data_IF_063695632446
#
_entry.id   IF_063695632446
#
_cell.length_a   1.000
_cell.length_b   1.000
_cell.length_c   1.000
_cell.angle_alpha   90.00
_cell.angle_beta   90.00
_cell.angle_gamma   90.00
#
_symmetry.space_group_name_H-M   'P 1'
#
loop_
_entity.id
_entity.type
_entity.pdbx_description
1 polymer ?
#
# COMPACT_ATOMS: atom_id res chain seq x y z
N UNK A 1 -11.94 -10.06 -4.75
CA UNK A 1 -10.90 -9.47 -3.97
C UNK A 1 -11.42 -7.82 -3.77
N UNK A 2 -11.17 -7.14 -3.23
CA UNK A 2 -11.41 -5.66 -3.01
C UNK A 2 -10.00 -5.04 -2.90
N UNK A 3 -9.89 -3.80 -4.08
CA UNK A 3 -8.53 -2.97 -4.02
C UNK A 3 -8.42 -1.88 -2.87
N UNK A 4 -7.42 -2.30 -1.98
CA UNK A 4 -7.29 -1.34 -0.62
C UNK A 4 -7.14 -0.12 -1.42
N UNK A 5 -6.66 0.98 -2.03
CA UNK A 5 -6.49 1.43 -2.81
C UNK A 5 -7.97 1.86 -3.07
N UNK A 6 -8.91 1.48 -3.92
CA UNK A 6 -10.37 2.17 -4.13
C UNK A 6 -10.51 2.32 -2.85
N UNK A 7 -10.65 1.75 -1.65
CA UNK A 7 -11.72 1.68 -0.55
C UNK A 7 -10.75 2.46 0.56
N UNK A 8 -9.43 2.90 0.41
CA UNK A 8 -9.08 3.51 1.05
C UNK A 8 -9.85 5.42 0.25
N UNK A 9 -9.75 5.34 -1.30
CA UNK A 9 -10.03 6.53 -1.82
C UNK A 9 -11.72 6.68 -1.46
N UNK A 10 -12.61 5.69 -1.07
CA UNK A 10 -14.24 5.58 -1.03
C UNK A 10 -13.73 6.34 0.84
N UNK A 11 -13.26 5.77 1.48
CA UNK A 11 -12.98 6.44 3.05
C UNK A 11 -12.99 7.65 3.12
N UNK A 12 -11.76 8.20 2.26
CA UNK A 12 -11.25 9.53 2.57
C UNK A 12 -12.58 10.41 1.90
N UNK A 13 -12.87 9.79 0.78
CA UNK A 13 -13.96 11.13 0.15
C UNK A 13 -15.05 10.92 0.52
N UNK A 14 -15.39 9.66 1.15
CA UNK A 14 -16.88 10.14 2.37
C UNK A 14 -16.65 11.23 3.32
N UNK A 15 -14.92 10.97 4.12
CA UNK A 15 -14.59 11.84 4.98
C UNK A 15 -14.80 13.33 4.50
N UNK A 16 -14.02 13.78 3.20
CA UNK A 16 -14.22 15.09 2.65
C UNK A 16 -15.87 15.82 2.75
N UNK A 17 -16.67 14.92 2.85
CA UNK A 17 -17.91 15.62 2.98
C UNK A 17 -17.81 16.56 3.81
N UNK A 18 -17.17 16.89 4.89
CA UNK A 18 -17.19 16.90 6.14
C UNK A 18 -16.10 18.23 5.82
N UNK A 19 -15.53 18.32 4.95
CA UNK A 19 -14.59 19.63 4.80
C UNK A 19 -15.02 20.89 5.29
N UNK A 20 -14.24 21.40 6.10
CA UNK A 20 -14.42 22.59 6.85
C UNK A 20 -13.90 23.92 6.15
N UNK A 21 -14.57 25.33 6.17
CA UNK A 21 -15.01 26.47 5.69
C UNK A 21 -13.16 27.04 5.41
N UNK A 22 -12.42 26.32 5.95
CA UNK A 22 -10.85 26.66 6.04
C UNK A 22 -10.38 26.27 4.52
N UNK A 23 -10.93 25.46 4.40
CA UNK A 23 -10.07 24.29 3.40
C UNK A 23 -10.92 25.33 1.86
N UNK A 24 -12.31 25.30 2.32
CA UNK A 24 -12.81 26.10 0.94
C UNK A 24 -12.31 27.48 0.97
N UNK A 25 -11.84 28.19 2.16
CA UNK A 25 -11.45 29.81 1.98
C UNK A 25 -9.71 29.56 0.98
N UNK A 26 -8.89 28.27 1.44
CA UNK A 26 -7.91 28.76 0.73
C UNK A 26 -8.45 28.29 -0.72
N UNK A 27 -9.37 27.16 -0.98
CA UNK A 27 -9.18 27.18 -2.51
C UNK A 27 -9.63 27.85 -3.38
N UNK A 28 -10.73 29.00 -2.32
CA UNK A 28 -11.01 30.00 -3.31
C UNK A 28 -10.10 31.29 -3.81
N UNK A 29 -9.57 30.95 -2.20
CA UNK A 29 -8.17 32.00 -2.73
C UNK A 29 -7.07 31.51 -3.60
N UNK A 30 -6.83 30.58 -3.92
CA UNK A 30 -6.05 29.86 -4.87
C UNK A 30 -6.90 30.02 -5.89
N UNK A 31 -8.22 29.58 -6.71
CA UNK A 31 -9.40 30.29 -8.03
C UNK A 31 -8.71 31.40 -8.06
N UNK A 32 -8.74 32.60 -7.10
CA UNK A 32 -9.00 33.93 -7.40
C UNK A 32 -7.69 34.22 -8.18
N UNK A 33 -6.20 33.56 -7.50
CA UNK A 33 -4.80 33.84 -8.52
C UNK A 33 -5.27 33.81 -9.88
N UNK A 34 -5.62 31.98 -9.48
CA UNK A 34 -5.70 31.74 -11.15
C UNK A 34 -6.28 32.13 -12.11
N UNK A 35 -7.79 33.11 -11.70
CA UNK A 35 -8.69 33.36 -12.68
C UNK A 35 -7.68 34.52 -13.85
N UNK A 36 -7.09 35.18 -13.47
CA UNK A 36 -6.22 35.98 -14.75
C UNK A 36 -5.16 35.95 -14.31
N UNK A 37 -4.14 36.45 -15.69
CA UNK A 37 -2.93 36.68 -15.36
C UNK A 37 -2.69 38.26 -14.51
N UNK A 38 -3.37 39.19 -14.43
CA UNK A 38 -2.67 40.67 -13.58
C UNK A 38 -2.73 39.99 -12.21
N UNK A 39 -4.13 38.89 -11.98
CA UNK A 39 -4.19 38.46 -10.60
C UNK A 39 -2.71 37.35 -10.02
N UNK A 40 -2.27 37.01 -10.95
CA UNK A 40 -1.35 35.89 -10.70
C UNK A 40 -0.25 36.91 -10.33
N UNK A 41 -0.18 37.80 -11.35
CA UNK A 41 1.18 38.62 -11.64
C UNK A 41 0.99 39.38 -10.24
N UNK A 42 -0.13 40.04 -9.72
CA UNK A 42 0.20 40.77 -8.67
C UNK A 42 0.38 39.55 -7.04
N UNK A 43 -0.35 38.28 -7.04
CA UNK A 43 0.41 37.32 -6.29
C UNK A 43 2.01 36.80 -6.56
N UNK A 44 2.26 36.80 -7.73
CA UNK A 44 3.27 36.52 -7.68
C UNK A 44 4.94 37.66 -7.21
N UNK A 45 3.94 38.97 -7.07
CA UNK A 45 4.81 40.26 -6.61
C UNK A 45 4.63 39.69 -5.24
N UNK A 46 3.62 39.37 -4.19
CA UNK A 46 3.50 38.99 -2.78
C UNK A 46 4.65 37.94 -2.67
N UNK A 47 4.63 36.83 -2.99
CA UNK A 47 5.46 35.67 -3.75
C UNK A 47 7.14 36.05 -3.40
N UNK A 48 6.87 36.79 -3.89
CA UNK A 48 8.51 37.60 -4.51
C UNK A 48 9.14 38.53 -2.93
N UNK A 49 8.01 39.59 -2.81
CA UNK A 49 8.66 40.15 -1.39
C UNK A 49 9.08 39.03 -0.27
N UNK A 50 8.03 38.18 0.04
CA UNK A 50 8.14 37.39 1.18
C UNK A 50 9.78 36.41 0.57
N UNK A 51 10.29 36.62 -0.69
CA UNK A 51 11.30 35.55 -1.13
C UNK A 51 11.30 33.88 -1.03
N UNK A 52 9.84 33.72 -1.16
CA UNK A 52 9.54 32.63 -1.65
C UNK A 52 10.05 31.65 -2.48
N UNK A 53 10.81 30.58 -2.32
CA UNK A 53 11.57 29.77 -3.45
C UNK A 53 10.58 28.79 -3.82
N UNK A 54 9.76 28.63 -4.75
CA UNK A 54 8.86 27.50 -5.33
C UNK A 54 8.43 27.16 -6.60
N UNK A 55 9.10 25.98 -7.24
CA UNK A 55 8.67 25.97 -8.81
C UNK A 55 7.26 25.36 -9.04
N UNK A 56 6.39 25.20 -8.33
CA UNK A 56 5.01 25.10 -8.33
C UNK A 56 4.20 26.69 -7.84
N UNK A 57 3.64 27.43 -8.34
CA UNK A 57 3.02 28.53 -7.78
C UNK A 57 1.70 28.34 -7.09
N UNK A 58 0.79 27.57 -7.82
CA UNK A 58 -0.77 27.62 -7.17
C UNK A 58 -1.25 26.71 -7.70
N UNK A 59 -1.47 24.96 -7.26
CA UNK A 59 -2.28 24.08 -7.42
C UNK A 59 -3.77 23.90 -7.05
N UNK A 60 -4.89 23.74 -7.71
CA UNK A 60 -6.08 23.62 -7.36
C UNK A 60 -6.53 21.80 -7.35
N UNK A 61 -7.62 22.16 -6.51
CA UNK A 61 -8.07 20.70 -6.48
C UNK A 61 -9.04 20.16 -7.74
N UNK A 62 -9.10 18.75 -7.64
CA UNK A 62 -10.32 18.37 -8.06
C UNK A 62 -11.54 17.57 -7.16
N UNK A 63 -12.28 18.43 -7.06
CA UNK A 63 -13.34 18.01 -6.54
C UNK A 63 -13.83 16.37 -6.10
N UNK A 64 -13.67 15.86 -7.20
CA UNK A 64 -14.10 14.08 -7.10
C UNK A 64 -12.93 13.37 -6.64
N UNK A 65 -11.72 14.11 -6.33
CA UNK A 65 -10.36 13.57 -6.21
C UNK A 65 -9.85 13.56 -4.64
N UNK A 66 -10.15 13.18 -3.74
CA UNK A 66 -9.24 13.68 -2.93
C UNK A 66 -7.75 13.53 -2.32
N UNK A 67 -7.05 13.30 -3.43
CA UNK A 67 -5.26 12.84 -3.31
C UNK A 67 -5.14 14.42 -3.83
N UNK A 68 -5.86 15.34 -4.31
CA UNK A 68 -5.75 16.37 -5.37
C UNK A 68 -5.70 17.47 -4.19
N UNK A 69 -7.19 17.44 -3.36
CA UNK A 69 -7.50 18.18 -1.97
C UNK A 69 -5.97 18.31 -1.29
N UNK A 70 -5.44 16.56 -0.79
CA UNK A 70 -4.19 17.09 0.13
C UNK A 70 -2.87 17.77 -0.86
N UNK A 71 -2.94 17.42 -2.18
CA UNK A 71 -1.54 18.37 -2.95
C UNK A 71 -1.99 19.68 -3.21
N UNK A 72 -3.29 19.87 -2.70
CA UNK A 72 -3.63 21.54 -3.26
C UNK A 72 -3.30 22.38 -2.00
N UNK A 73 -3.54 21.22 -0.57
CA UNK A 73 -2.92 21.68 0.74
C UNK A 73 -1.61 21.96 1.05
N UNK A 74 -1.23 21.26 0.67
CA UNK A 74 0.61 20.97 0.68
C UNK A 74 1.48 22.45 -0.18
N UNK A 75 1.00 22.41 -1.48
CA UNK A 75 1.50 23.14 -1.96
C UNK A 75 1.27 24.80 -1.28
N UNK A 76 0.15 24.87 -1.55
CA UNK A 76 -0.61 26.22 -0.69
C UNK A 76 -0.37 26.35 0.72
N UNK A 77 0.25 25.58 1.37
CA UNK A 77 0.84 26.36 2.85
C UNK A 77 2.07 27.00 2.94
N UNK A 78 2.49 27.22 1.41
CA UNK A 78 4.32 27.83 1.68
C UNK A 78 4.09 28.97 1.01
N UNK A 79 2.42 29.26 0.36
CA UNK A 79 2.32 30.90 0.20
C UNK A 79 1.30 31.65 1.16
N UNK A 80 1.16 31.12 2.72
CA UNK A 80 0.35 31.98 3.63
C UNK A 80 0.64 33.32 3.65
N UNK A 81 2.20 33.48 3.92
CA UNK A 81 2.53 35.02 4.05
C UNK A 81 2.21 35.79 2.37
N UNK A 82 2.08 35.40 1.72
CA UNK A 82 1.97 35.67 -0.30
C UNK A 82 0.41 36.21 0.20
N UNK A 83 -0.01 35.03 0.67
CA UNK A 83 -1.89 35.63 0.78
C UNK A 83 -2.60 36.43 2.14
N UNK A 84 -1.21 36.62 2.88
CA UNK A 84 -1.68 37.59 4.20
C UNK A 84 -1.28 38.82 3.44
N UNK A 85 -0.49 39.21 3.24
CA UNK A 85 0.19 39.80 1.89
C UNK A 85 -0.82 41.06 1.26
N UNK A 86 -1.32 39.76 0.49
CA UNK A 86 -2.28 40.01 -1.26
C UNK A 86 -3.87 40.75 0.00
N UNK A 87 -4.25 39.90 0.97
CA UNK A 87 -5.44 40.06 1.57
C UNK A 87 -5.34 41.97 2.19
N UNK A 88 -4.07 42.07 2.46
CA UNK A 88 -3.64 43.49 3.06
C UNK A 88 -3.57 44.62 2.13
N UNK A 89 -3.15 44.56 0.65
CA UNK A 89 -2.80 45.29 -0.18
C UNK A 89 -3.85 45.37 -1.66
N UNK A 90 -4.94 44.21 -1.56
CA UNK A 90 -5.26 44.04 -2.23
C UNK A 90 -6.91 44.30 -2.32
N UNK A 91 -7.87 45.01 -1.98
CA UNK A 91 -9.19 45.35 -1.31
C UNK A 91 -10.10 44.59 -2.52
N UNK A 92 -9.39 44.27 -3.89
CA UNK A 92 -10.55 43.73 -4.65
C UNK A 92 -10.74 42.24 -4.42
N UNK A 93 -9.58 41.34 -3.73
CA UNK A 93 -9.59 40.08 -3.66
C UNK A 93 -10.16 39.78 -2.15
N UNK A 94 -10.12 41.09 -1.42
CA UNK A 94 -10.84 41.07 -0.02
C UNK A 94 -12.22 40.91 -0.83
N UNK A 95 -12.61 42.11 -1.37
CA UNK A 95 -13.99 41.85 -1.98
C UNK A 95 -14.49 40.94 -2.38
N UNK A 96 -14.21 40.27 -3.67
CA UNK A 96 -14.49 39.66 -4.10
C UNK A 96 -14.61 37.98 -3.71
N UNK A 97 -13.76 37.64 -2.45
CA UNK A 97 -13.81 36.31 -1.88
C UNK A 97 -15.19 36.59 -0.74
N UNK A 98 -15.64 37.73 -0.23
CA UNK A 98 -16.76 38.14 0.82
C UNK A 98 -17.90 38.18 -0.06
N UNK A 99 -17.89 38.47 -1.67
CA UNK A 99 -19.43 38.91 -1.98
C UNK A 99 -20.58 37.89 -2.51
N UNK A 100 -19.76 36.86 -1.95
CA UNK A 100 -21.42 36.10 -2.71
C UNK A 100 -21.70 34.85 -2.06
N UNK A 101 -20.22 34.23 -1.68
CA UNK A 101 -20.29 32.82 -1.19
C UNK A 101 -20.23 32.27 0.39
N UNK A 102 -21.44 31.61 0.88
CA UNK A 102 -21.27 31.49 2.08
C UNK A 102 -21.10 29.27 2.17
N UNK A 103 -20.39 29.02 2.85
CA UNK A 103 -20.22 27.45 3.19
C UNK A 103 -20.47 27.28 4.53
N UNK A 104 -21.45 26.40 4.31
CA UNK A 104 -22.38 25.92 5.91
C UNK A 104 -22.49 27.31 6.65
N UNK A 105 -22.84 27.84 5.75
CA UNK A 105 -23.77 29.39 6.66
C UNK A 105 -22.57 30.36 6.86
N UNK A 106 -21.26 29.89 6.83
CA UNK A 106 -20.47 30.76 6.86
C UNK A 106 -20.04 31.36 5.97
N UNK A 107 -19.28 33.28 6.20
CA UNK A 107 -19.00 33.64 4.75
C UNK A 107 -17.07 33.43 4.66
N UNK A 108 -16.91 32.47 3.44
CA UNK A 108 -16.02 32.42 2.75
C UNK A 108 -14.50 33.68 3.23
N UNK A 109 -14.87 34.60 2.32
CA UNK A 109 -13.94 35.72 2.74
C UNK A 109 -12.05 34.75 2.45
N UNK A 110 -11.05 35.82 2.55
CA UNK A 110 -10.06 35.51 2.65
C UNK A 110 -9.24 34.55 3.85
N UNK A 111 -8.45 33.74 3.37
CA UNK A 111 -8.10 32.71 4.68
C UNK A 111 -6.77 33.65 5.74
N UNK A 112 -7.72 33.22 6.84
CA UNK A 112 -6.90 33.83 7.89
C UNK A 112 -5.96 32.74 8.41
N UNK A 113 -5.04 33.17 9.72
CA UNK A 113 -4.37 32.65 10.51
C UNK A 113 -4.85 31.44 10.64
N UNK A 114 -6.03 31.57 11.03
CA UNK A 114 -6.80 30.03 12.17
C UNK A 114 -7.21 28.85 10.76
N UNK A 115 -7.54 29.51 9.57
CA UNK A 115 -7.76 28.56 8.55
C UNK A 115 -6.41 28.28 8.16
N UNK A 116 -5.31 28.57 7.69
CA UNK A 116 -4.36 27.55 7.84
C UNK A 116 -3.54 26.94 8.83
N UNK A 117 -3.92 27.34 10.00
CA UNK A 117 -3.48 26.45 11.43
C UNK A 117 -4.19 24.91 11.13
N UNK A 118 -5.79 25.17 10.63
CA UNK A 118 -6.81 24.01 10.61
C UNK A 118 -6.37 23.19 9.11
N UNK A 119 -5.76 23.87 8.25
CA UNK A 119 -5.50 23.54 6.76
C UNK A 119 -4.58 22.52 7.33
N UNK A 120 -3.49 23.35 7.92
CA UNK A 120 -2.39 22.01 8.51
C UNK A 120 -2.20 21.03 9.19
N UNK A 121 -3.20 20.93 10.25
CA UNK A 121 -3.88 19.80 10.65
C UNK A 121 -4.51 19.36 9.87
N UNK A 122 -5.38 19.44 9.15
CA UNK A 122 -5.86 18.58 8.12
C UNK A 122 -4.97 17.76 7.17
N UNK A 123 -4.05 18.25 6.46
CA UNK A 123 -3.41 18.01 5.52
C UNK A 123 -2.33 16.68 6.00
N UNK A 124 -1.49 17.11 7.66
CA UNK A 124 -1.16 16.22 8.47
C UNK A 124 -1.44 14.62 8.31
N UNK A 125 -3.22 14.60 8.32
CA UNK A 125 -3.48 13.50 8.58
C UNK A 125 -3.92 13.07 7.16
N UNK A 126 -4.73 13.48 6.02
CA UNK A 126 -4.50 13.48 4.36
C UNK A 126 -3.78 12.96 3.76
N UNK A 127 -1.82 13.78 4.27
CA UNK A 127 -0.79 12.94 4.40
C UNK A 127 -0.32 11.44 4.28
N UNK A 128 -1.16 11.01 5.45
CA UNK A 128 -0.89 9.67 5.76
C UNK A 128 -1.49 8.90 4.45
N UNK A 129 -2.68 9.18 4.59
CA UNK A 129 -3.61 8.14 3.60
C UNK A 129 -2.94 8.58 2.01
N UNK A 130 -2.43 9.49 1.73
CA UNK A 130 -1.75 9.63 0.37
C UNK A 130 -0.40 9.05 0.36
N UNK A 131 0.16 8.95 1.51
CA UNK A 131 1.67 7.75 1.32
C UNK A 131 1.36 6.31 1.41
N UNK A 132 0.14 5.99 2.00
CA UNK A 132 -0.65 4.55 1.95
C UNK A 132 -0.77 4.20 0.70
N UNK A 133 -1.80 5.25 0.63
CA UNK A 133 -2.60 4.90 -1.22
C UNK A 133 -0.98 5.07 -2.05
N UNK A 134 0.08 5.41 -2.43
CA UNK A 134 1.41 5.03 -3.09
C UNK A 134 1.96 3.60 -2.32
N UNK A 135 2.06 3.80 -1.55
CA UNK A 135 2.84 2.26 -0.73
C UNK A 135 1.82 1.10 -1.07
N UNK A 136 0.42 1.09 -1.16
CA UNK A 136 -0.05 0.03 -1.65
C UNK A 136 -0.27 -0.14 -3.02
N UNK A 137 -0.01 0.89 -3.51
CA UNK A 137 0.22 0.99 -5.46
C UNK A 137 1.08 0.55 -6.08
N UNK A 138 2.30 0.13 -5.19
CA UNK A 138 4.15 -0.26 -6.24
C UNK A 138 3.05 -1.70 -6.72
N UNK A 139 4.05 -1.50 -7.65
CA UNK A 139 4.11 -2.51 -8.56
C UNK A 139 5.75 -3.28 -8.72
N UNK A 140 6.49 -2.53 -8.24
CA UNK A 140 7.78 -3.11 -8.08
C UNK A 140 8.34 -3.74 -7.04
N UNK A 141 7.57 -4.23 -6.21
CA UNK A 141 7.48 -4.72 -4.79
C UNK A 141 6.01 -5.99 -4.21
N UNK A 142 6.24 -6.77 -4.02
CA UNK A 142 5.05 -7.58 -3.09
C UNK A 142 4.43 -6.23 -2.22
N UNK A 143 3.09 -6.66 -2.15
CA UNK A 143 2.34 -5.27 -1.48
C UNK A 143 1.04 -6.56 -0.50
N UNK A 144 0.68 -7.59 -0.45
CA UNK A 144 0.04 -8.45 -0.08
C UNK A 144 0.42 -8.49 1.37
N UNK A 145 1.63 -8.75 2.24
CA UNK A 145 2.39 -9.01 3.23
C UNK A 145 1.98 -7.58 4.32
N UNK A 146 1.93 -6.35 3.08
CA UNK A 146 1.86 -5.24 3.92
C UNK A 146 0.21 -5.08 4.41
N UNK A 147 -0.96 -5.85 3.93
CA UNK A 147 -2.37 -5.18 4.02
C UNK A 147 -2.37 -5.46 5.30
N UNK A 148 -1.94 -6.00 6.34
CA UNK A 148 -3.00 -6.06 7.80
C UNK A 148 -1.93 -4.86 8.88
N UNK A 149 -1.08 -4.37 8.44
CA UNK A 149 -0.55 -3.58 8.77
C UNK A 149 -1.19 -2.34 8.47
N UNK A 150 -1.21 -2.11 7.24
CA UNK A 150 -1.83 -0.85 6.77
C UNK A 150 -3.38 -0.96 7.11
N UNK A 151 -4.14 -1.72 6.83
CA UNK A 151 -5.14 -1.77 7.72
C UNK A 151 -5.18 -1.39 8.99
N UNK A 152 -4.48 -1.55 9.53
CA UNK A 152 -4.43 -1.17 11.29
C UNK A 152 -3.97 0.01 11.56
N UNK A 153 -3.14 0.65 10.55
CA UNK A 153 -2.31 1.91 10.63
C UNK A 153 -3.75 2.44 10.06
N UNK A 154 -4.33 2.50 9.19
CA UNK A 154 -5.54 3.62 8.94
C UNK A 154 -6.65 3.12 9.71
N UNK A 155 -7.22 2.41 10.65
CA UNK A 155 -7.81 2.67 12.31
C UNK A 155 -7.37 3.14 12.86
N UNK A 156 -6.40 3.23 13.17
CA UNK A 156 -5.14 4.31 13.96
C UNK A 156 -5.47 5.83 13.72
N UNK A 157 -4.94 5.95 12.92
CA UNK A 157 -5.02 7.01 11.86
C UNK A 157 -6.21 7.55 12.23
N UNK A 158 -7.10 7.35 11.68
CA UNK A 158 -8.72 7.71 12.18
C UNK A 158 -9.05 7.99 13.42
N UNK A 159 -8.94 7.15 14.55
CA UNK A 159 -9.15 7.07 15.64
C UNK A 159 -8.05 8.43 16.33
N UNK A 160 -6.95 8.48 15.78
CA UNK A 160 -5.95 9.40 15.84
C UNK A 160 -6.94 11.29 15.63
N UNK A 161 -7.58 10.69 14.43
CA UNK A 161 -8.98 12.46 14.31
C UNK A 161 -10.15 12.02 14.67
N UNK A 162 -10.48 11.30 15.35
CA UNK A 162 -11.30 11.37 16.52
C UNK A 162 -11.14 12.02 17.70
N UNK A 163 -10.16 12.05 18.27
CA UNK A 163 -9.41 12.96 19.25
C UNK A 163 -9.22 14.26 18.81
N UNK A 164 -9.21 14.86 17.71
CA UNK A 164 -9.09 15.95 17.05
C UNK A 164 -9.83 17.07 17.99
N UNK A 165 -9.30 18.05 17.97
CA UNK A 165 -10.09 19.83 18.83
C UNK A 165 -10.78 19.98 17.62
N UNK A 166 -10.40 19.65 16.56
CA UNK A 166 -11.17 20.62 15.21
C UNK A 166 -12.75 19.70 15.00
N UNK A 167 -13.41 20.58 15.52
CA UNK A 167 -14.82 19.70 14.93
C UNK A 167 -15.58 19.40 13.39
N UNK A 168 -14.91 19.54 12.46
CA UNK A 168 -14.53 19.32 11.33
C UNK A 168 -13.78 18.30 11.33
N UNK A 169 -12.81 17.58 11.96
CA UNK A 169 -11.97 17.22 11.62
C UNK A 169 -12.38 15.65 12.30
N UNK A 170 -13.01 16.26 13.37
CA UNK A 170 -14.01 14.65 14.48
C UNK A 170 -15.18 14.03 13.75
N UNK A 171 -15.57 15.10 12.73
CA UNK A 171 -16.67 14.43 11.70
C UNK A 171 -16.23 13.67 10.73
N UNK A 172 -15.28 14.17 10.34
CA UNK A 172 -14.69 13.36 9.13
C UNK A 172 -14.15 12.41 9.30
N UNK A 173 -13.60 12.24 10.48
CA UNK A 173 -13.19 10.26 11.20
C UNK A 173 -14.21 9.75 11.47
N UNK A 174 -15.46 10.66 11.79
CA UNK A 174 -16.49 9.54 12.25
C UNK A 174 -17.26 9.07 11.17
N UNK A 175 -16.96 9.46 10.16
CA UNK A 175 -17.92 9.04 8.71
C UNK A 175 -16.56 8.25 8.21
N UNK A 176 -15.68 8.36 7.88
CA UNK A 176 -14.48 7.63 8.00
C UNK A 176 -14.21 6.23 8.21
N UNK A 177 -14.74 6.33 9.56
CA UNK A 177 -14.91 4.77 10.55
C UNK A 177 -15.76 4.41 10.11
N UNK A 178 -17.05 5.00 10.08
CA UNK A 178 -18.68 4.11 9.82
C UNK A 178 -17.97 4.02 8.38
N UNK A 179 -17.47 4.30 7.19
CA UNK A 179 -17.22 3.73 5.91
C UNK A 179 -16.42 2.71 5.86
N UNK A 180 -15.32 2.83 7.02
CA UNK A 180 -14.11 1.67 6.76
C UNK A 180 -14.97 0.56 7.41
N UNK A 181 -15.49 0.56 8.59
CA UNK A 181 -16.52 -0.55 9.51
C UNK A 181 -17.20 -1.38 7.88
N UNK A 182 -17.76 -0.75 7.25
CA UNK A 182 -18.86 -1.49 6.27
C UNK A 182 -18.06 -2.39 5.62
N UNK A 183 -16.85 -1.80 5.41
CA UNK A 183 -15.67 -2.74 4.00
C UNK A 183 -14.70 -3.24 5.14
N UNK A 184 -14.29 -3.10 6.33
CA UNK A 184 -12.98 -4.32 7.00
C UNK A 184 -14.04 -5.06 8.10
N UNK A 185 -15.31 -4.55 8.83
CA UNK A 185 -15.91 -5.36 10.34
C UNK A 185 -16.52 -6.41 9.58
N UNK A 186 -16.92 -7.28 10.40
CA UNK A 186 -17.72 -8.48 10.07
C UNK A 186 -18.71 -7.55 9.98
N UNK A 187 -19.78 -8.19 8.69
CA UNK A 187 -21.11 -8.37 8.28
C UNK A 187 -22.17 -8.63 10.19
N UNK A 188 -22.93 -7.92 10.22
CA UNK A 188 -24.72 -8.60 10.90
C UNK A 188 -24.25 -9.95 11.10
N UNK A 189 -23.96 -10.84 10.44
CA UNK A 189 -24.46 -12.47 10.20
C UNK A 189 -22.75 -12.90 11.02
N UNK A 190 -21.80 -11.85 11.25
CA UNK A 190 -20.19 -12.68 11.83
C UNK A 190 -20.00 -13.15 10.31
N UNK A 191 -19.82 -13.20 9.46
CA UNK A 191 -18.99 -13.40 8.80
C UNK A 191 -17.52 -12.06 8.64
N UNK A 192 -16.82 -12.48 8.31
CA UNK A 192 -15.51 -11.65 7.86
C UNK A 192 -15.50 -11.29 6.59
N UNK A 193 -16.12 -10.09 6.09
CA UNK A 193 -15.84 -9.50 4.55
C UNK A 193 -14.47 -9.50 3.97
N UNK A 194 -13.62 -9.74 5.06
CA UNK A 194 -11.92 -9.83 4.52
C UNK A 194 -11.39 -11.35 3.93
N UNK A 195 -10.67 -10.75 2.41
CA UNK A 195 -10.27 -12.00 1.96
C UNK A 195 -8.74 -12.72 2.97
N UNK A 196 -9.10 -13.66 3.72
CA UNK A 196 -7.57 -14.40 4.36
C UNK A 196 -6.47 -14.66 3.83
N UNK A 197 -6.71 -14.78 2.10
CA UNK A 197 -5.21 -15.12 1.58
C UNK A 197 -4.37 -13.87 2.52
N UNK A 198 -4.98 -12.68 2.24
CA UNK A 198 -4.15 -11.47 2.76
C UNK A 198 -3.49 -11.28 4.44
N UNK A 199 -4.28 -12.37 5.22
CA UNK A 199 -3.55 -12.81 6.41
C UNK A 199 -2.46 -13.82 6.35
N UNK A 200 -2.58 -14.87 5.31
CA UNK A 200 -1.93 -15.70 5.74
C UNK A 200 -0.64 -14.83 4.13
N UNK A 201 -0.74 -13.93 3.64
CA UNK A 201 0.12 -13.29 3.09
C UNK A 201 1.14 -12.42 4.24
N UNK A 202 0.35 -12.35 5.22
CA UNK A 202 1.45 -11.58 6.40
C UNK A 202 2.44 -12.80 7.35
N UNK A 203 1.62 -13.99 7.68
CA UNK A 203 2.31 -15.03 7.85
C UNK A 203 3.60 -15.47 7.35
N UNK A 204 3.59 -15.25 6.00
CA UNK A 204 4.52 -15.44 4.79
C UNK A 204 5.72 -14.48 4.86
N UNK A 205 5.72 -13.53 5.74
CA UNK A 205 6.72 -11.97 6.33
C UNK A 205 7.52 -12.55 7.07
N UNK A 206 8.79 -13.17 7.31
CA UNK A 206 9.45 -13.79 8.40
C UNK A 206 9.93 -13.03 9.17
N UNK A 207 9.68 -11.60 9.19
CA UNK A 207 9.74 -10.62 10.06
C UNK A 207 8.58 -10.63 11.27
N UNK A 208 7.18 -10.90 10.32
CA UNK A 208 5.87 -11.07 11.37
C UNK A 208 5.25 -12.30 11.87
N UNK A 209 5.30 -13.50 10.84
CA UNK A 209 5.26 -14.92 11.20
C UNK A 209 3.57 -14.84 11.79
N UNK A 210 3.32 -15.84 12.56
CA UNK A 210 1.91 -15.89 13.21
C UNK A 210 1.88 -14.84 14.50
N UNK A 211 2.80 -14.06 14.88
CA UNK A 211 2.85 -13.28 15.80
C UNK A 211 2.32 -11.97 15.58
N UNK A 212 2.52 -11.28 13.90
CA UNK A 212 1.54 -10.16 14.04
C UNK A 212 -0.13 -10.12 13.72
N UNK A 213 -0.22 -11.33 13.42
CA UNK A 213 -1.96 -11.63 12.99
C UNK A 213 -2.63 -11.92 14.46
N UNK A 214 -1.46 -12.07 15.21
CA UNK A 214 -2.36 -12.99 16.82
C UNK A 214 -2.07 -11.68 17.04
N UNK A 215 -0.71 -10.46 17.32
CA UNK A 215 -1.14 -9.17 17.48
C UNK A 215 -2.40 -8.21 17.41
N UNK A 216 -2.27 -8.06 16.53
CA UNK A 216 -3.38 -7.67 15.05
C UNK A 216 -5.02 -7.76 15.44
N UNK A 217 -4.85 -8.96 15.23
CA UNK A 217 -6.93 -9.84 15.19
C UNK A 217 -7.04 -9.02 16.59
N UNK A 218 -6.52 -9.41 17.78
CA UNK A 218 -6.61 -9.43 19.05
C UNK A 218 -6.66 -7.81 19.38
N UNK A 219 -5.87 -6.71 19.18
CA UNK A 219 -6.39 -5.71 19.28
C UNK A 219 -7.21 -5.05 17.98
N UNK A 220 -7.63 -5.39 17.37
CA UNK A 220 -8.59 -4.99 16.33
C UNK A 220 -10.14 -5.39 16.59
N UNK A 221 -10.34 -6.84 17.51
CA UNK A 221 -11.32 -7.39 17.32
C UNK A 221 -11.67 -7.85 18.97
N UNK A 222 -10.69 -8.03 19.87
CA UNK A 222 -10.76 -8.09 21.59
C UNK A 222 -10.04 -9.37 21.36
N UNK A 223 -9.77 -9.84 22.46
CA UNK A 223 -8.98 -10.96 22.72
C UNK A 223 -9.43 -12.23 22.32
N UNK A 224 -11.07 -12.49 23.25
CA UNK A 224 -11.95 -13.56 22.37
C UNK A 224 -12.31 -13.82 20.86
N UNK A 225 -13.26 -12.97 20.43
CA UNK A 225 -12.87 -12.91 18.70
C UNK A 225 -11.51 -13.08 18.23
N UNK A 226 -10.73 -12.24 18.38
CA UNK A 226 -9.17 -12.23 17.76
C UNK A 226 -9.21 -13.79 17.78
N UNK A 227 -8.42 -14.34 18.96
CA UNK A 227 -8.32 -16.02 19.22
C UNK A 227 -8.97 -16.80 18.28
N UNK A 228 -10.74 -17.01 18.30
CA UNK A 228 -11.38 -17.23 17.03
C UNK A 228 -11.19 -17.28 16.03
N UNK A 229 -10.10 -16.01 15.23
CA UNK A 229 -10.34 -15.54 13.47
C UNK A 229 -8.54 -16.06 13.34
N UNK A 230 -7.44 -16.45 14.41
CA UNK A 230 -6.55 -16.57 14.59
C UNK A 230 -6.63 -18.37 14.47
N UNK A 231 -7.51 -19.13 15.11
CA UNK A 231 -7.49 -20.63 14.89
C UNK A 231 -8.10 -20.79 13.64
N UNK A 232 -8.89 -20.06 12.86
CA UNK A 232 -9.54 -20.19 11.46
C UNK A 232 -8.59 -19.60 10.74
N UNK A 233 -7.56 -18.90 10.88
CA UNK A 233 -6.44 -18.54 10.21
C UNK A 233 -5.38 -20.16 10.18
N UNK A 234 -5.29 -20.46 11.55
CA UNK A 234 -4.26 -21.41 11.39
C UNK A 234 -4.73 -22.72 10.58
N UNK A 235 -6.07 -22.90 10.86
CA UNK A 235 -6.90 -24.04 9.67
C UNK A 235 -6.75 -23.76 8.39
N UNK A 236 -6.93 -22.50 8.16
CA UNK A 236 -6.37 -22.88 6.70
C UNK A 236 -4.81 -22.65 6.24
N UNK A 237 -4.23 -22.29 6.79
CA UNK A 237 -2.35 -22.40 6.85
C UNK A 237 -2.24 -23.80 6.78
N UNK A 238 -2.78 -24.66 7.95
CA UNK A 238 -2.60 -26.02 7.70
C UNK A 238 -3.19 -26.44 6.23
N UNK A 239 -4.32 -26.21 6.17
CA UNK A 239 -5.29 -26.97 4.89
C UNK A 239 -4.33 -26.78 3.67
N UNK A 240 -4.37 -25.11 3.58
CA UNK A 240 -3.34 -24.78 1.91
C UNK A 240 -2.00 -25.54 2.14
N UNK A 241 -1.09 -25.73 3.19
CA UNK A 241 0.28 -26.60 3.01
C UNK A 241 -0.21 -27.85 2.77
N UNK A 242 -1.03 -28.86 3.33
CA UNK A 242 -1.42 -29.92 3.00
C UNK A 242 -1.58 -30.40 1.45
N UNK A 243 -1.95 -29.22 0.67
CA UNK A 243 -2.58 -29.15 -0.85
C UNK A 243 -1.46 -28.95 -1.79
N UNK A 244 -0.49 -28.31 -0.98
CA UNK A 244 0.78 -28.33 -1.86
C UNK A 244 1.72 -29.11 -1.19
N UNK A 245 1.78 -29.75 -0.22
CA UNK A 245 2.42 -31.32 0.22
C UNK A 245 1.90 -32.28 -0.67
N UNK A 246 0.82 -32.24 -0.94
CA UNK A 246 0.04 -33.33 -1.84
C UNK A 246 0.70 -32.89 -3.84
N UNK A 247 -0.04 -32.22 -3.74
CA UNK A 247 0.58 -31.69 -5.62
C UNK A 247 2.40 -31.73 -5.21
N UNK A 248 3.22 -32.06 -4.47
CA UNK A 248 4.42 -31.74 -4.85
C UNK A 248 4.75 -33.44 -4.47
N UNK A 249 3.91 -34.74 -4.09
CA UNK A 249 3.62 -35.67 -3.48
C UNK A 249 3.57 -36.58 -5.01
N UNK A 250 2.59 -35.41 -5.80
CA UNK A 250 2.26 -36.23 -6.96
C UNK A 250 2.88 -35.98 -7.98
N UNK A 251 3.71 -35.20 -7.46
CA UNK A 251 4.95 -34.41 -9.21
C UNK A 251 5.96 -35.65 -9.54
N UNK A 252 6.23 -35.63 -7.82
CA UNK A 252 7.06 -36.52 -7.72
C UNK A 252 7.20 -38.29 -7.74
N UNK A 253 6.20 -38.58 -7.95
CA UNK A 253 5.55 -39.75 -7.70
C UNK A 253 5.59 -39.96 -9.46
N UNK A 254 5.00 -38.89 -10.31
CA UNK A 254 5.03 -39.10 -11.78
C UNK A 254 6.45 -38.88 -12.42
N UNK A 255 7.06 -38.30 -11.78
CA UNK A 255 8.89 -38.26 -12.27
C UNK A 255 9.61 -39.66 -11.98
N UNK A 256 9.04 -40.17 -11.11
CA UNK A 256 9.57 -41.69 -10.92
C UNK A 256 9.14 -43.02 -11.92
N UNK A 257 8.22 -42.54 -12.54
CA UNK A 257 7.63 -44.22 -13.76
C UNK A 257 8.16 -43.51 -14.81
N UNK A 258 8.47 -42.63 -15.27
CA UNK A 258 9.21 -42.06 -16.55
C UNK A 258 10.45 -42.30 -16.60
N UNK A 259 10.96 -43.52 -15.87
CA UNK A 259 12.52 -44.38 -15.87
C UNK A 259 12.79 -45.41 -16.39
N UNK A 260 12.25 -45.91 -16.87
CA UNK A 260 12.61 -47.53 -17.51
C UNK A 260 12.55 -47.18 -18.88
N UNK A 261 13.97 -47.38 -19.16
CA UNK A 261 14.59 -47.48 -20.55
C UNK A 261 16.11 -47.77 -20.13
N UNK A 262 15.98 -49.09 -20.91
CA UNK A 262 17.25 -49.69 -20.67
C UNK A 262 18.47 -49.35 -21.39
N UNK A 263 19.83 -49.33 -21.17
CA UNK A 263 20.87 -48.60 -21.68
C UNK A 263 22.16 -49.30 -20.68
N UNK A 264 22.54 -50.36 -21.39
CA UNK A 264 23.49 -51.38 -21.03
C UNK A 264 24.78 -50.67 -20.15
N UNK A 265 25.82 -51.28 -19.45
CA UNK A 265 27.07 -50.86 -18.62
C UNK A 265 27.59 -50.67 -19.31
N UNK A 266 28.82 -49.97 -19.65
CA UNK A 266 30.43 -50.02 -19.80
C UNK A 266 31.40 -48.90 -18.61
N UNK A 267 32.33 -49.70 -18.26
CA UNK A 267 33.07 -48.95 -16.85
C UNK A 267 33.73 -48.18 -17.82
N UNK A 268 34.40 -46.69 -17.70
CA UNK A 268 35.71 -46.31 -17.49
C UNK A 268 35.99 -44.90 -16.21
N UNK A 269 37.01 -45.31 -15.43
CA UNK A 269 37.87 -44.18 -14.34
C UNK A 269 38.42 -43.36 -14.95
N UNK A 270 38.01 -42.18 -14.41
CA UNK A 270 39.77 -41.56 -13.95
C UNK A 270 39.40 -39.75 -13.20
N UNK A 271 39.56 -40.66 -11.81
CA UNK A 271 39.81 -39.77 -10.72
C UNK A 271 40.93 -39.22 -10.76
N UNK A 272 40.88 -37.59 -10.63
CA UNK A 272 41.92 -37.01 -10.31
C UNK A 272 42.15 -36.77 -8.84
N UNK A 273 42.71 -36.83 -8.07
CA UNK A 273 43.01 -36.69 -6.58
C UNK A 273 43.11 -35.60 -6.56
N UNK A 274 41.98 -34.48 -5.61
CA UNK A 274 42.69 -33.09 -4.70
C UNK A 274 42.80 -33.72 -3.11
N UNK A 275 44.00 -33.01 -3.11
CA UNK A 275 44.01 -33.70 -0.92
C UNK A 275 43.23 -32.93 -0.12
N UNK A 276 42.60 -33.91 0.24
CA UNK A 276 41.54 -33.21 1.15
C UNK A 276 41.93 -33.32 2.82
N UNK A 277 42.71 -31.97 3.13
CA UNK A 277 43.22 -31.39 4.27
C UNK A 277 43.02 -30.05 4.95
N UNK A 278 41.98 -30.60 6.13
CA UNK A 278 41.40 -29.56 6.98
C UNK A 278 39.81 -29.12 6.78
N UNK A 279 38.90 -29.90 6.87
CA UNK A 279 37.41 -29.66 7.16
C UNK A 279 36.94 -30.54 7.65
N UNK A 280 37.67 -31.22 8.47
CA UNK A 280 36.66 -31.66 9.62
C UNK A 280 37.56 -31.36 11.56
N UNK A 281 37.14 -30.29 11.71
CA UNK A 281 35.83 -30.50 13.45
C UNK A 281 35.66 -29.40 13.45
N UNK A 282 34.24 -29.41 13.33
CA UNK A 282 33.46 -28.40 14.04
C UNK A 282 31.74 -28.91 13.40
N UNK A 283 32.25 -30.57 13.64
CA UNK A 283 30.73 -31.11 14.16
C UNK A 283 30.28 -30.99 15.41
N UNK A 284 29.87 -29.87 16.01
CA UNK A 284 29.53 -29.43 16.96
C UNK A 284 28.29 -29.57 17.16
N UNK A 285 27.57 -30.78 17.28
CA UNK A 285 26.36 -31.08 18.46
C UNK A 285 25.00 -30.57 18.90
N UNK A 286 24.87 -30.16 17.28
CA UNK A 286 23.28 -29.69 17.22
C UNK A 286 22.13 -30.84 17.49
N UNK A 287 22.34 -31.58 18.65
CA UNK A 287 21.34 -32.63 18.73
C UNK A 287 19.58 -32.28 18.36
N UNK A 288 19.46 -31.51 17.05
CA UNK A 288 17.96 -32.22 17.38
C UNK A 288 16.88 -32.97 18.22
N UNK A 289 16.16 -32.38 18.49
CA UNK A 289 15.63 -33.47 19.35
C UNK A 289 14.44 -34.01 18.34
N UNK A 290 14.31 -35.14 19.31
CA UNK A 290 13.34 -35.84 17.85
C UNK A 290 12.14 -35.32 17.90
N UNK A 291 11.65 -34.28 18.00
CA UNK A 291 10.27 -33.73 18.26
C UNK A 291 10.65 -32.72 16.92
N UNK A 292 11.87 -31.63 16.54
CA UNK A 292 11.62 -30.86 15.38
C UNK A 292 12.61 -31.88 13.97
N UNK A 293 12.98 -32.93 14.42
CA UNK A 293 13.32 -33.97 13.38
C UNK A 293 11.71 -34.54 12.57
N UNK A 294 10.76 -34.26 13.39
CA UNK A 294 9.22 -35.14 13.19
C UNK A 294 8.51 -33.64 12.77
N UNK A 295 9.05 -32.65 12.86
CA UNK A 295 8.03 -31.27 12.66
C UNK A 295 7.70 -30.79 11.38
N UNK A 296 6.73 -30.57 11.13
CA UNK A 296 6.20 -30.47 9.25
C UNK A 296 7.01 -28.66 9.18
N UNK A 297 7.37 -28.56 7.59
CA UNK A 297 8.27 -27.57 7.34
C UNK A 297 7.12 -26.15 8.04
N UNK A 298 6.13 -26.53 8.14
CA UNK A 298 5.23 -25.48 8.48
C UNK A 298 5.37 -25.32 10.31
N UNK A 299 5.40 -25.85 10.71
CA UNK A 299 5.58 -25.52 12.26
C UNK A 299 7.12 -25.36 12.29
N UNK A 300 7.75 -25.62 11.79
CA UNK A 300 9.24 -25.84 11.77
C UNK A 300 9.34 -23.92 11.58
N UNK A 301 9.05 -23.58 10.58
CA UNK A 301 9.32 -21.84 9.98
C UNK A 301 8.54 -21.58 11.59
N UNK A 302 7.12 -21.67 11.76
CA UNK A 302 6.29 -20.67 12.53
C UNK A 302 6.75 -20.67 14.34
N UNK A 303 7.86 -21.88 14.75
CA UNK A 303 8.63 -21.93 15.73
C UNK A 303 10.12 -20.95 15.71
N UNK A 304 10.73 -21.07 14.78
CA UNK A 304 11.50 -20.47 14.39
C UNK A 304 11.89 -19.02 14.91
N UNK A 305 12.68 -18.10 14.99
CA UNK A 305 13.03 -16.80 15.38
C UNK A 305 12.47 -15.79 14.39
N UNK A 306 11.66 -15.03 14.48
CA UNK A 306 11.53 -13.58 13.70
C UNK A 306 12.49 -13.03 12.81
N UNK A 307 13.17 -13.47 11.75
CA UNK A 307 13.79 -12.01 11.22
C UNK A 307 13.81 -10.75 11.56
N UNK A 308 15.23 -10.58 11.47
CA UNK A 308 15.18 -9.03 12.53
C UNK A 308 14.32 -7.86 11.75
N UNK A 309 13.73 -7.37 12.42
CA UNK A 309 13.02 -5.87 11.99
C UNK A 309 14.28 -4.53 11.52
N UNK A 310 15.57 -4.93 11.37
CA UNK A 310 16.28 -4.42 11.31
C UNK A 310 16.60 -3.42 9.96
N UNK A 311 15.98 -2.07 10.34
CA UNK A 311 15.97 -0.69 9.74
C UNK A 311 16.29 -0.84 8.16
N UNK A 312 16.38 -2.00 7.30
CA UNK A 312 16.77 -2.30 5.88
C UNK A 312 15.64 -1.50 5.16
N UNK A 313 15.40 -0.09 4.49
CA UNK A 313 14.36 -0.17 3.27
C UNK A 313 14.42 -0.94 2.12
N UNK A 314 15.28 -2.10 1.91
CA UNK A 314 15.56 -2.88 1.40
C UNK A 314 15.39 -4.28 1.32
N UNK A 315 14.91 -4.92 2.53
CA UNK A 315 13.93 -5.91 2.58
C UNK A 315 13.50 -6.61 1.30
N UNK A 316 13.88 -7.72 1.14
CA UNK A 316 13.17 -8.09 -0.75
C UNK A 316 12.65 -9.64 0.21
N UNK A 317 11.66 -9.90 0.49
CA UNK A 317 10.93 -10.95 0.97
C UNK A 317 10.74 -11.91 0.14
N UNK A 318 10.79 -11.76 -1.42
CA UNK A 318 11.11 -12.84 -2.42
C UNK A 318 12.18 -13.02 -2.51
N UNK A 319 13.10 -12.40 -2.42
CA UNK A 319 14.40 -13.36 -2.19
C UNK A 319 15.14 -13.65 -1.14
N UNK A 320 14.55 -13.41 0.16
CA UNK A 320 14.66 -14.36 1.54
C UNK A 320 13.72 -16.22 1.27
N UNK A 321 12.70 -15.71 0.38
CA UNK A 321 12.32 -16.96 0.19
C UNK A 321 12.93 -17.83 -0.88
N UNK A 322 13.43 -16.98 -2.33
CA UNK A 322 14.04 -18.08 -3.17
C UNK A 322 15.30 -18.23 -1.98
N UNK A 323 16.22 -17.81 -1.43
CA UNK A 323 17.66 -18.21 -0.63
C UNK A 323 16.94 -19.67 0.26
N UNK A 324 15.99 -19.38 0.91
CA UNK A 324 15.70 -20.58 1.84
C UNK A 324 14.85 -21.78 1.27
N UNK A 325 14.69 -21.46 0.09
CA UNK A 325 13.81 -22.40 -0.31
C UNK A 325 14.05 -23.89 -0.85
N UNK A 326 15.38 -24.38 -0.60
CA UNK A 326 16.25 -25.67 -0.14
C UNK A 326 16.14 -26.28 0.95
N UNK A 327 15.72 -25.10 2.39
CA UNK A 327 14.91 -25.35 3.42
C UNK A 327 13.67 -25.53 3.70
N UNK A 328 12.47 -24.19 2.68
CA UNK A 328 11.20 -24.39 3.01
C UNK A 328 10.66 -25.06 1.44
N UNK A 329 11.05 -26.05 1.10
CA UNK A 329 10.36 -26.32 -0.37
C UNK A 329 8.66 -26.38 -0.87
N UNK A 330 8.37 -26.51 0.36
CA UNK A 330 6.54 -26.52 -0.06
C UNK A 330 6.18 -24.89 0.29
N UNK A 331 6.54 -24.47 1.30
CA UNK A 331 6.36 -22.92 2.20
C UNK A 331 7.25 -22.15 0.93
N UNK A 332 7.98 -22.27 0.27
CA UNK A 332 8.38 -21.13 -1.05
C UNK A 332 7.66 -21.48 -2.16
N UNK A 333 7.15 -22.17 -2.37
CA UNK A 333 6.06 -22.38 -3.46
C UNK A 333 4.38 -21.72 -3.15
N UNK A 334 4.21 -22.35 -1.79
CA UNK A 334 2.97 -21.13 -1.21
C UNK A 334 3.37 -19.63 -0.88
N UNK A 335 4.63 -19.29 -1.05
CA UNK A 335 4.56 -17.76 -0.78
C UNK A 335 5.12 -16.95 -1.99
N UNK A 336 5.18 -18.20 -3.09
CA UNK A 336 5.33 -17.18 -4.81
C UNK A 336 3.99 -17.08 -5.10
N UNK A 337 2.80 -18.05 -4.68
CA UNK A 337 1.77 -17.72 -4.89
C UNK A 337 0.65 -16.89 -4.00
N UNK A 338 1.45 -16.75 -3.00
CA UNK A 338 0.75 -16.05 -1.83
C UNK A 338 0.98 -14.40 -2.12
N UNK A 339 2.62 -14.01 -2.23
CA UNK A 339 2.93 -12.44 -1.96
C UNK A 339 2.54 -12.23 -3.50
N UNK A 340 2.65 -12.56 -4.60
CA UNK A 340 2.41 -12.11 -5.48
C UNK A 340 0.64 -11.31 -6.10
N UNK A 341 -0.20 -12.03 -5.07
CA UNK A 341 -0.84 -11.32 -5.45
C UNK A 341 -1.46 -9.74 -4.81
N UNK A 342 -1.81 -8.64 -5.62
CA UNK A 342 -1.18 -7.24 -5.07
C UNK A 342 -2.62 -7.02 -4.52
N UNK A 343 -2.40 -6.25 -3.64
CA UNK A 343 -3.83 -5.51 -2.56
C UNK A 343 -4.30 -4.40 -3.59
N UNK A 344 -3.30 -4.10 -4.35
CA UNK A 344 -4.66 -3.02 -5.18
C UNK A 344 -4.41 -3.39 -6.69
N UNK A 345 -5.61 -2.85 -7.14
CA UNK A 345 -5.79 -2.85 -8.77
C UNK A 345 -5.58 -1.48 -9.38
N UNK A 346 -4.41 -0.82 -8.92
CA UNK A 346 -4.39 0.58 -9.17
C UNK A 346 -3.37 0.11 -10.59
N UNK A 347 -2.24 -0.94 -10.40
CA UNK A 347 -1.53 -1.42 -11.12
C UNK A 347 -1.74 -1.35 -12.57
N UNK A 348 -3.13 -2.28 -12.65
CA UNK A 348 -3.97 -2.73 -13.75
C UNK A 348 -4.31 -1.15 -14.19
N UNK A 349 -4.91 -0.39 -13.06
CA UNK A 349 -5.34 1.02 -13.54
C UNK A 349 -4.10 2.25 -14.15
N UNK A 350 -3.17 1.87 -14.05
CA UNK A 350 -2.16 2.97 -14.83
C UNK A 350 -1.84 2.31 -15.89
N UNK A 351 -1.80 0.58 -16.09
CA UNK A 351 -1.59 0.01 -17.57
C UNK A 351 -2.85 0.16 -18.22
N UNK A 352 -4.10 0.50 -18.00
CA UNK A 352 -4.84 1.29 -18.78
C UNK A 352 -4.82 3.01 -19.32
N UNK A 353 -4.57 3.70 -17.48
CA UNK A 353 -4.05 4.65 -18.30
C UNK A 353 -2.91 5.50 -18.74
N UNK A 354 -2.06 4.54 -19.09
CA UNK A 354 -1.06 4.07 -19.92
C UNK A 354 -1.34 4.56 -21.66
N UNK A 355 -2.67 3.27 -21.41
CA UNK A 355 -3.02 2.90 -22.45
C UNK A 355 -4.33 3.86 -23.28
N UNK A 356 -4.27 4.95 -22.60
CA UNK A 356 -4.84 6.03 -22.77
C UNK A 356 -4.22 6.96 -23.56
N UNK A 357 -2.49 6.85 -23.75
CA UNK A 357 -1.72 7.72 -23.99
C UNK A 357 -1.11 6.79 -25.64
N UNK A 358 -1.33 5.32 -25.49
CA UNK A 358 -1.85 4.50 -26.77
C UNK A 358 -3.30 5.01 -27.43
N UNK A 359 -4.07 4.79 -26.78
CA UNK A 359 -5.60 5.10 -27.43
C UNK A 359 -5.78 6.72 -27.32
N UNK A 360 -5.55 7.84 -27.98
CA UNK A 360 -5.39 8.84 -27.92
C UNK A 360 -6.69 9.71 -28.72
N UNK A 361 -7.56 11.11 -28.69
CA UNK A 361 -8.35 11.33 -29.21
C UNK A 361 -7.94 11.51 -31.29
N UNK A 362 -7.16 11.02 -31.59
CA UNK A 362 -6.02 11.06 -32.75
C UNK A 362 -6.01 9.55 -33.41
N UNK A 363 -5.69 7.98 -32.09
CA UNK A 363 -5.41 7.13 -32.44
C UNK A 363 -6.42 6.01 -32.16
N UNK A 364 -7.71 6.14 -31.95
CA UNK A 364 -9.13 5.54 -31.83
C UNK A 364 -9.47 4.58 -32.56
N UNK A 365 -8.60 4.29 -33.50
CA UNK A 365 -9.03 3.60 -34.79
C UNK A 365 -7.87 2.14 -34.63
N UNK A 366 -7.53 1.79 -33.13
CA UNK A 366 -6.51 0.31 -33.46
C UNK A 366 -7.51 -0.21 -32.67
N UNK A 367 -7.18 -1.37 -33.33
CA UNK A 367 -7.94 -2.68 -33.23
C UNK A 367 -7.76 -2.97 -31.60
N UNK A 368 -8.77 -3.88 -30.94
CA UNK A 368 -8.35 -4.25 -29.33
C UNK A 368 -7.10 -5.14 -29.53
N UNK A 369 -6.81 -5.94 -30.34
CA UNK A 369 -5.40 -7.13 -30.47
C UNK A 369 -4.40 -6.10 -30.94
N UNK A 370 -4.02 -4.80 -31.33
CA UNK A 370 -2.87 -3.94 -31.80
C UNK A 370 -2.85 -3.22 -30.02
N UNK A 371 -4.06 -2.78 -29.10
CA UNK A 371 -3.74 -1.93 -28.58
C UNK A 371 -3.56 -3.24 -27.00
N UNK A 372 -3.84 -4.41 -27.00
CA UNK A 372 -3.42 -5.32 -26.20
C UNK A 372 -1.68 -5.78 -26.63
N UNK A 373 -1.57 -6.20 -27.70
CA UNK A 373 -0.27 -6.19 -28.16
C UNK A 373 1.12 -5.16 -28.37
N UNK A 374 0.29 -3.65 -27.78
CA UNK A 374 1.33 -2.58 -27.45
C UNK A 374 1.60 -2.15 -26.49
N UNK A 375 0.52 -2.50 -25.22
CA UNK A 375 0.66 -2.33 -24.15
C UNK A 375 1.64 -3.70 -23.63
N UNK A 376 1.17 -5.16 -23.61
CA UNK A 376 2.13 -5.63 -23.49
C UNK A 376 3.60 -5.83 -23.85
N UNK A 377 3.98 -5.37 -24.99
CA UNK A 377 5.24 -5.26 -25.50
C UNK A 377 5.58 -4.16 -24.76
N UNK A 378 5.68 -3.26 -24.05
CA UNK A 378 5.15 -1.95 -23.33
C UNK A 378 6.36 -2.35 -21.79
N UNK A 379 4.98 -3.21 -21.05
CA UNK A 379 5.38 -4.00 -20.42
C UNK A 379 6.54 -4.80 -20.18
N UNK A 380 6.76 -5.53 -21.07
CA UNK A 380 7.54 -6.62 -21.17
C UNK A 380 8.90 -6.07 -20.93
N UNK A 381 9.03 -4.73 -22.17
CA UNK A 381 10.48 -4.35 -22.15
C UNK A 381 10.86 -3.38 -21.03
N UNK A 382 10.07 -3.27 -20.70
CA UNK A 382 10.37 -2.52 -19.23
C UNK A 382 10.42 -3.54 -18.21
N UNK A 383 10.39 -4.46 -17.68
CA UNK A 383 10.38 -5.07 -16.88
C UNK A 383 11.68 -6.74 -17.31
N UNK A 384 11.89 -6.60 -18.20
CA UNK A 384 12.88 -7.48 -19.41
C UNK A 384 14.39 -7.39 -18.52
N UNK A 385 14.87 -6.88 -17.41
CA UNK A 385 15.75 -6.52 -16.90
C UNK A 385 15.58 -6.80 -15.15
N UNK A 386 14.70 -7.15 -15.19
CA UNK A 386 14.33 -7.52 -13.47
C UNK A 386 14.54 -9.44 -13.11
N UNK A 387 15.19 -9.79 -12.75
CA UNK A 387 16.24 -10.86 -12.13
C UNK A 387 14.79 -12.13 -12.01
N UNK A 388 14.27 -12.55 -12.98
CA UNK A 388 13.02 -13.98 -13.00
C UNK A 388 13.16 -14.60 -14.16
N UNK A 389 14.24 -14.82 -14.25
CA UNK A 389 14.20 -16.19 -14.99
C UNK A 389 14.95 -17.15 -13.82
#
# INVERSE_FOLDING_TARGET
MRCVAHIVNLIVSDGLEEIGVSVVRIREALRWVRASPSRMMRFKNCVNFHGIKSKKIVILDVPTRWNSTYMMLEAAEKFEKAFKTLALENSEFVADLTKAKKYKGQVIGPPTTADWKSARNLSKHLRYFYELTLLVSGTKYVTSHLFLRQLFAVFFEIKQMEESEEEEVKNMASRMHAKLCKYWHESEEGKSRMNRLFYLAVVFDPRHKMHYPVYALRKLYGETRGDELIEELNGELTALFKLYESRRNNVAATSREGTQSEGSSMTRQNSLPTPNVLANSCDDDYSMTEAAAKASELERYLVELREGDGKNPKYDILLWWKNNAARYPILSEMAKDLLVVPISGVASESAFSTGARVLDSFRSSLTPKIVEALICTEDWLAHSNLPLG
#
